data_IF_665828092272
#
_entry.id   IF_665828092272
#
_cell.length_a   1.000
_cell.length_b   1.000
_cell.length_c   1.000
_cell.angle_alpha   90.00
_cell.angle_beta   90.00
_cell.angle_gamma   90.00
#
_symmetry.space_group_name_H-M   'P 1'
#
loop_
_entity.id
_entity.type
_entity.pdbx_description
1 polymer ?
#
# COMPACT_ATOMS: atom_id res chain seq x y z
N UNK A 1 6.34 -6.18 -2.18
CA UNK A 1 7.08 -6.71 -0.68
C UNK A 1 8.41 -7.70 -1.11
N UNK A 2 9.10 -7.94 -2.24
CA UNK A 2 10.22 -8.12 -2.47
C UNK A 2 11.25 -7.13 -2.73
N UNK A 3 11.06 -5.66 -2.47
CA UNK A 3 12.03 -5.09 -2.17
C UNK A 3 12.20 -4.87 -0.84
N UNK A 4 11.20 -4.82 -0.18
CA UNK A 4 11.74 -5.10 1.57
C UNK A 4 11.99 -6.98 2.01
N UNK A 5 12.53 -7.52 1.02
CA UNK A 5 12.29 -8.93 1.35
C UNK A 5 11.44 -9.32 2.51
N UNK A 6 10.28 -9.01 2.61
CA UNK A 6 9.03 -9.39 3.57
C UNK A 6 9.21 -8.83 5.58
N UNK A 7 10.12 -8.09 4.92
CA UNK A 7 10.39 -7.06 6.35
C UNK A 7 9.46 -5.52 6.22
N UNK A 8 8.27 -6.26 7.01
CA UNK A 8 7.50 -5.70 7.35
C UNK A 8 7.55 -4.40 8.32
N UNK A 9 8.36 -4.46 8.92
CA UNK A 9 8.73 -3.33 10.12
C UNK A 9 9.69 -2.11 9.60
N UNK A 10 10.39 -2.77 8.44
CA UNK A 10 11.16 -1.44 8.10
C UNK A 10 10.53 -1.08 6.87
N UNK A 11 9.21 -1.61 6.05
CA UNK A 11 8.45 -1.13 5.37
C UNK A 11 7.73 -0.03 6.18
N UNK A 12 6.69 -0.19 7.42
CA UNK A 12 5.85 0.66 8.23
C UNK A 12 6.77 1.12 8.81
N UNK A 13 8.18 1.81 8.63
CA UNK A 13 8.86 2.98 8.81
C UNK A 13 8.89 3.93 8.06
N UNK A 14 9.22 3.27 6.43
CA UNK A 14 9.27 4.30 5.98
C UNK A 14 8.07 4.78 4.48
N UNK A 15 7.28 4.38 5.14
CA UNK A 15 5.62 4.81 4.90
C UNK A 15 5.21 5.61 5.86
N UNK A 16 5.80 5.76 7.02
CA UNK A 16 5.38 6.50 8.32
C UNK A 16 3.89 5.87 8.73
N UNK A 17 3.92 4.54 8.94
CA UNK A 17 2.49 3.85 9.46
C UNK A 17 2.50 3.04 10.51
N UNK A 18 1.96 2.55 10.90
CA UNK A 18 2.08 1.24 12.09
C UNK A 18 1.99 0.10 11.20
N UNK A 19 2.41 -1.68 11.54
CA UNK A 19 2.18 -2.41 10.98
C UNK A 19 0.77 -3.20 10.64
N UNK A 20 0.00 -2.35 11.79
CA UNK A 20 -1.46 -3.25 11.77
C UNK A 20 -2.03 -2.28 10.10
N UNK A 21 -1.97 -1.27 10.00
CA UNK A 21 -2.38 -0.89 8.68
C UNK A 21 -2.31 -1.28 7.67
N UNK A 22 -0.71 -1.27 7.66
CA UNK A 22 -0.31 -2.66 6.54
C UNK A 22 -0.63 -3.97 6.55
N UNK A 23 -0.98 -4.41 7.44
CA UNK A 23 -1.68 -5.89 7.66
C UNK A 23 -2.88 -5.58 6.63
N UNK A 24 -3.92 -4.78 7.85
CA UNK A 24 -5.13 -4.28 7.52
C UNK A 24 -5.37 -4.18 6.08
N UNK A 25 -4.59 -3.45 4.82
CA UNK A 25 -4.69 -2.93 3.82
C UNK A 25 -4.03 -4.87 2.94
N UNK A 26 -3.11 -5.00 3.06
CA UNK A 26 -2.96 -6.21 2.40
C UNK A 26 -3.69 -7.26 2.88
N UNK A 27 -3.65 -7.80 3.82
CA UNK A 27 -4.21 -9.52 4.65
C UNK A 27 -5.75 -9.03 4.64
N UNK A 28 -6.29 -7.97 4.84
CA UNK A 28 -7.86 -7.75 5.02
C UNK A 28 -8.31 -7.19 3.91
N UNK A 29 -7.59 -6.32 2.77
CA UNK A 29 -8.52 -6.13 1.78
C UNK A 29 -9.09 -4.32 2.56
N UNK A 30 -8.59 -3.14 3.45
CA UNK A 30 -9.31 -2.70 3.76
C UNK A 30 -8.73 -1.72 3.13
N UNK A 31 -9.65 -0.71 2.51
CA UNK A 31 -9.37 0.68 1.99
C UNK A 31 -8.40 1.59 2.58
N UNK A 32 -7.54 2.51 1.84
CA UNK A 32 -6.73 3.24 2.02
C UNK A 32 -6.93 4.99 1.68
N UNK A 33 -6.22 5.81 2.48
CA UNK A 33 -6.61 6.92 2.12
C UNK A 33 -5.74 7.27 0.78
N UNK A 34 -5.69 8.64 0.15
CA UNK A 34 -4.95 8.71 -0.84
C UNK A 34 -3.35 9.16 -0.33
N UNK A 35 -3.33 9.83 0.47
CA UNK A 35 -1.88 10.25 1.30
C UNK A 35 -0.96 8.87 1.79
N UNK A 36 -1.66 8.17 2.41
CA UNK A 36 -0.87 6.56 2.41
C UNK A 36 -0.50 5.70 1.31
N UNK A 37 -2.11 6.30 0.33
CA UNK A 37 -1.40 5.67 -1.12
C UNK A 37 -0.06 6.01 -2.05
N UNK A 38 -0.02 7.74 -1.78
CA UNK A 38 1.48 8.43 -2.38
C UNK A 38 2.86 8.18 -1.16
N UNK A 39 2.49 8.01 0.32
CA UNK A 39 3.19 7.61 1.10
C UNK A 39 4.14 5.99 0.52
N UNK A 40 3.35 5.31 0.20
CA UNK A 40 3.24 3.51 -0.09
C UNK A 40 4.25 3.64 -1.13
N UNK A 41 3.50 4.76 -2.57
CA UNK A 41 4.70 4.56 -3.85
C UNK A 41 6.13 5.42 -3.74
N UNK A 42 5.78 6.39 -2.78
CA UNK A 42 7.15 7.17 -2.07
C UNK A 42 8.06 5.85 -1.40
N UNK A 43 7.66 5.14 -0.46
CA UNK A 43 8.30 3.96 0.35
C UNK A 43 9.03 3.57 -1.05
N UNK A 44 8.21 3.17 -2.11
CA UNK A 44 8.46 1.55 -2.47
C UNK A 44 9.64 2.18 -3.89
N UNK A 45 9.71 3.77 -4.02
CA UNK A 45 10.38 4.37 -4.93
C UNK A 45 10.04 4.15 -6.22
N UNK A 46 8.49 4.05 -6.65
CA UNK A 46 7.99 4.09 -7.95
C UNK A 46 7.14 5.16 -8.01
N UNK A 47 6.39 5.47 -9.03
CA UNK A 47 5.39 6.29 -9.91
C UNK A 47 3.80 5.58 -9.00
N UNK A 48 2.92 6.62 -8.40
CA UNK A 48 1.62 6.54 -8.12
C UNK A 48 1.26 5.46 -9.50
N UNK A 49 0.64 6.04 -10.36
CA UNK A 49 0.26 5.22 -11.50
C UNK A 49 1.05 3.72 -11.86
N UNK A 50 2.10 3.05 -11.29
CA UNK A 50 2.40 1.94 -11.23
C UNK A 50 1.75 1.44 -9.84
N UNK A 51 1.31 1.35 -8.77
CA UNK A 51 0.51 1.08 -7.95
C UNK A 51 -0.65 0.56 -8.46
N UNK A 52 -1.52 1.27 -9.73
CA UNK A 52 -2.84 1.10 -10.08
C UNK A 52 -3.08 0.38 -11.47
N UNK A 53 -1.64 -0.14 -12.27
CA UNK A 53 -1.63 -0.67 -13.49
C UNK A 53 -2.16 -1.69 -13.61
N UNK A 54 -2.72 -2.17 -12.98
CA UNK A 54 -3.71 -3.99 -12.66
C UNK A 54 -4.80 -3.58 -11.70
N UNK A 55 -5.29 -2.08 -11.71
CA UNK A 55 -6.33 -1.91 -10.78
C UNK A 55 -7.42 -1.94 -11.54
N UNK A 56 -8.46 -3.43 -10.78
CA UNK A 56 -9.74 -3.68 -12.07
C UNK A 56 -10.80 -3.14 -10.91
N UNK A 57 -11.33 -1.57 -11.38
CA UNK A 57 -12.34 -0.96 -10.74
C UNK A 57 -13.87 -1.95 -11.36
N UNK A 58 -14.25 -3.16 -10.34
CA UNK A 58 -15.25 -3.09 -10.76
C UNK A 58 -16.54 -2.49 -9.67
N UNK A 59 -17.59 -2.22 -10.73
CA UNK A 59 -18.65 -1.65 -10.15
C UNK A 59 -19.32 -2.30 -8.92
N UNK A 60 -18.87 -2.34 -7.69
CA UNK A 60 -19.72 -2.55 -6.96
C UNK A 60 -21.11 -2.01 -6.81
N UNK A 61 -21.99 -2.20 -7.22
CA UNK A 61 -23.34 -1.54 -6.90
C UNK A 61 -23.23 -1.24 -5.14
N UNK A 62 -23.51 -0.05 -4.67
CA UNK A 62 -23.42 0.62 -3.55
C UNK A 62 -25.07 0.42 -2.98
#
# INVERSE_FOLDING_TARGET
>A
MEKYKGNKLQFTKKVGCDEKTIRLIFDKNQGMTMNLFFKIACALKIEPYELLKDLKITKKKF
#
